data_IF_974244752712
#
_entry.id   IF_974244752712
#
_cell.length_a   1.000
_cell.length_b   1.000
_cell.length_c   1.000
_cell.angle_alpha   90.00
_cell.angle_beta   90.00
_cell.angle_gamma   90.00
#
_symmetry.space_group_name_H-M   'P 1'
#
loop_
_entity.id
_entity.type
_entity.pdbx_description
1 polymer ?
#
# COMPACT_ATOMS: atom_id res chain seq x y z
N UNK A 1 11.43 -5.24 10.76
CA UNK A 1 10.41 -5.32 9.89
C UNK A 1 9.11 -5.02 9.75
N UNK A 2 8.70 -5.48 11.16
CA UNK A 2 7.38 -4.74 11.66
C UNK A 2 6.48 -3.47 11.25
N UNK A 3 7.51 -2.62 11.67
CA UNK A 3 7.43 -0.98 11.74
C UNK A 3 6.97 -0.47 10.33
N UNK A 4 8.16 -0.61 9.59
CA UNK A 4 7.86 -0.31 8.07
C UNK A 4 6.46 -1.01 7.48
N UNK A 5 6.16 -2.08 7.52
CA UNK A 5 5.01 -2.51 7.07
C UNK A 5 3.48 -2.37 7.55
N UNK A 6 3.58 -1.80 8.95
CA UNK A 6 2.70 -0.61 9.64
C UNK A 6 2.48 0.89 8.67
N UNK A 7 3.46 1.17 8.49
CA UNK A 7 3.96 2.50 7.91
C UNK A 7 3.57 2.27 6.03
N UNK A 8 3.86 1.17 5.74
CA UNK A 8 3.37 1.17 4.37
C UNK A 8 1.78 1.17 3.84
N UNK A 9 1.43 0.11 5.11
CA UNK A 9 0.41 -0.37 5.17
C UNK A 9 -0.78 1.13 5.42
N UNK A 10 -0.50 1.90 6.53
CA UNK A 10 -1.07 2.90 6.33
C UNK A 10 -1.23 4.42 5.82
N UNK A 11 0.09 4.15 5.10
CA UNK A 11 0.10 4.97 3.62
C UNK A 11 -0.60 4.69 2.74
N UNK A 12 -1.06 3.33 2.35
CA UNK A 12 -1.64 3.15 1.57
C UNK A 12 -2.65 3.02 1.76
N UNK A 13 -3.50 2.92 2.38
CA UNK A 13 -4.93 3.17 3.39
C UNK A 13 -5.35 4.70 3.10
N UNK A 14 -4.03 5.15 3.18
CA UNK A 14 -4.78 6.34 2.99
C UNK A 14 -4.59 7.33 1.59
N UNK A 15 -4.13 6.69 0.74
CA UNK A 15 -3.78 6.90 -0.66
C UNK A 15 -4.91 6.68 -1.03
N UNK A 16 -5.28 5.09 -1.11
CA UNK A 16 -6.88 4.50 -1.67
C UNK A 16 -7.69 5.57 -1.11
N UNK A 17 -8.26 6.03 0.21
CA UNK A 17 -9.09 6.69 0.35
C UNK A 17 -8.83 8.19 0.07
N UNK A 18 -8.28 8.87 -0.57
CA UNK A 18 -7.72 9.65 -1.58
C UNK A 18 -8.03 9.59 -2.56
N UNK A 19 -7.85 8.75 -3.53
CA UNK A 19 -7.75 8.02 -4.85
C UNK A 19 -9.64 7.82 -4.49
N UNK A 20 -10.59 7.42 -3.93
CA UNK A 20 -11.83 7.05 -3.64
C UNK A 20 -12.49 8.17 -3.53
N UNK A 21 -11.86 9.03 -2.59
CA UNK A 21 -12.81 10.47 -2.51
C UNK A 21 -12.84 11.46 -4.40
N UNK A 22 -11.32 11.06 -4.66
CA UNK A 22 -11.07 12.24 -6.11
C UNK A 22 -12.09 11.70 -6.57
N UNK A 23 -12.43 10.19 -6.89
CA UNK A 23 -13.30 9.40 -7.90
C UNK A 23 -14.81 9.76 -7.57
N UNK A 24 -15.15 10.30 -5.98
CA UNK A 24 -16.69 10.53 -6.00
C UNK A 24 -16.61 12.13 -6.49
N UNK A 25 -15.70 12.87 -6.19
CA UNK A 25 -15.60 13.70 -6.59
C UNK A 25 -16.00 14.07 -8.16
N UNK A 26 -14.82 13.66 -8.70
CA UNK A 26 -15.15 13.60 -10.01
C UNK A 26 -16.51 13.01 -10.72
N UNK A 27 -17.10 12.58 -9.95
CA UNK A 27 -18.22 11.41 -10.11
C UNK A 27 -19.65 12.79 -9.87
N UNK A 28 -19.43 13.96 -8.78
CA UNK A 28 -20.14 14.80 -8.77
C UNK A 28 -20.36 16.24 -9.06
N UNK A 29 -19.02 16.38 -10.03
CA UNK A 29 -18.64 17.83 -11.10
C UNK A 29 -18.74 17.19 -12.05
N UNK A 30 -19.08 18.59 -12.89
CA UNK A 30 -19.33 18.40 -14.69
C UNK A 30 -18.21 19.31 -15.02
N UNK A 31 -17.24 19.13 -15.62
CA UNK A 31 -16.08 20.75 -16.03
C UNK A 31 -15.11 19.80 -17.37
N UNK A 32 -14.11 20.80 -17.37
CA UNK A 32 -13.06 19.90 -17.62
C UNK A 32 -11.41 19.80 -16.38
N UNK A 33 -11.24 18.59 -16.88
CA UNK A 33 -10.38 18.21 -16.08
C UNK A 33 -10.93 16.95 -14.74
N UNK A 34 -11.98 16.99 -14.80
CA UNK A 34 -13.10 15.60 -14.50
C UNK A 34 -12.65 14.23 -15.11
N UNK A 35 -12.54 14.04 -16.10
CA UNK A 35 -12.39 12.51 -16.61
C UNK A 35 -10.76 12.34 -16.10
N UNK A 36 -10.05 13.52 -16.04
CA UNK A 36 -8.16 13.23 -15.66
C UNK A 36 -8.56 13.08 -14.25
N UNK A 37 -9.01 13.60 -13.16
CA UNK A 37 -9.60 13.13 -12.14
C UNK A 37 -10.15 11.60 -11.58
N UNK A 38 -10.67 11.79 -12.61
CA UNK A 38 -11.71 9.69 -12.52
C UNK A 38 -10.62 8.93 -12.74
N UNK A 39 -9.51 9.33 -14.13
CA UNK A 39 -8.31 8.39 -14.30
C UNK A 39 -7.30 8.21 -13.08
N UNK A 40 -6.92 9.86 -13.07
CA UNK A 40 -5.83 9.39 -11.23
C UNK A 40 -6.40 8.71 -10.36
N UNK A 41 -7.78 8.69 -9.90
CA UNK A 41 -8.11 8.23 -8.85
C UNK A 41 -8.32 7.20 -8.88
N UNK A 42 -8.71 6.49 -9.96
CA UNK A 42 -9.14 4.75 -10.77
C UNK A 42 -7.37 4.35 -10.24
N UNK A 43 -6.08 5.36 -11.22
CA UNK A 43 -5.21 4.14 -10.81
C UNK A 43 -4.44 3.90 -9.85
N UNK A 44 -4.33 5.39 -8.88
CA UNK A 44 -4.23 5.43 -7.36
C UNK A 44 -4.65 4.44 -6.22
N UNK A 45 -6.34 4.20 -6.76
CA UNK A 45 -7.20 3.17 -5.97
C UNK A 45 -6.80 2.23 -6.38
N UNK A 46 -6.33 1.58 -7.30
CA UNK A 46 -5.30 0.04 -8.10
C UNK A 46 -4.35 -0.25 -7.52
N UNK A 47 -3.41 1.17 -7.88
CA UNK A 47 -1.67 0.63 -7.01
C UNK A 47 -1.93 0.65 -5.90
N UNK A 48 -2.54 1.60 -5.15
CA UNK A 48 -2.77 1.10 -3.93
C UNK A 48 -3.36 -0.27 -3.18
N UNK A 49 -4.31 -0.99 -3.68
CA UNK A 49 -4.39 -2.39 -3.46
C UNK A 49 -3.72 -3.29 -3.98
N UNK A 50 -2.94 -3.16 -5.05
CA UNK A 50 -1.53 -4.07 -5.37
C UNK A 50 -0.61 -4.27 -4.81
N UNK A 51 -0.55 -2.81 -3.83
CA UNK A 51 0.73 -2.75 -3.26
C UNK A 51 0.32 -3.43 -1.15
N UNK A 52 -0.53 -3.30 -1.35
CA UNK A 52 -0.87 -3.93 0.00
C UNK A 52 -1.19 -5.05 -0.01
N UNK A 53 -1.43 -5.81 -1.34
CA UNK A 53 -1.57 -7.20 -1.47
C UNK A 53 -0.21 -7.90 -1.21
N UNK A 54 0.87 -6.89 -2.19
CA UNK A 54 1.98 -7.58 -1.84
C UNK A 54 2.86 -7.41 -0.87
N UNK A 55 2.38 -6.42 0.20
CA UNK A 55 3.04 -6.19 1.11
C UNK A 55 2.69 -7.26 2.45
N UNK A 56 1.31 -7.43 2.27
CA UNK A 56 0.37 -8.04 3.14
C UNK A 56 1.51 -10.14 2.75
N UNK A 57 1.90 -10.04 1.41
CA UNK A 57 1.68 -11.50 1.34
C UNK A 57 3.07 -11.94 1.78
N UNK A 58 4.12 -10.63 1.26
CA UNK A 58 5.41 -10.87 1.94
C UNK A 58 5.48 -11.21 3.57
N UNK A 59 4.40 -9.97 4.52
CA UNK A 59 4.23 -10.24 5.76
C UNK A 59 3.63 -11.33 6.21
N UNK A 60 3.27 -12.10 5.77
CA UNK A 60 2.48 -13.15 5.80
C UNK A 60 3.76 -14.54 5.82
N UNK A 61 4.65 -14.65 4.32
CA UNK A 61 5.96 -15.43 4.33
C UNK A 61 6.48 -15.06 5.55
N UNK A 62 7.03 -14.11 5.52
CA UNK A 62 8.03 -13.90 6.52
C UNK A 62 8.08 -14.46 8.09
N UNK A 63 6.65 -14.34 8.05
CA UNK A 63 5.94 -14.47 9.38
C UNK A 63 5.95 -15.97 9.49
N UNK A 64 5.41 -17.20 8.32
CA UNK A 64 5.46 -18.14 8.29
C UNK A 64 7.00 -19.02 8.36
N UNK A 65 7.64 -18.08 8.03
CA UNK A 65 9.45 -18.36 7.41
C UNK A 65 10.90 -18.07 8.99
N UNK A 66 9.17 -17.26 9.90
CA UNK A 66 9.53 -17.77 10.89
C UNK A 66 10.99 -15.91 11.89
N UNK A 67 10.91 -14.84 10.39
CA UNK A 67 11.85 -14.11 10.37
C UNK A 67 11.45 -12.96 11.04
N UNK A 68 10.24 -12.23 11.85
CA UNK A 68 10.09 -11.69 12.72
C UNK A 68 9.94 -11.95 14.20
N UNK A 69 10.34 -13.52 14.24
CA UNK A 69 10.59 -13.73 15.45
C UNK A 69 12.07 -14.65 16.12
N UNK A 70 12.86 -14.46 15.27
CA UNK A 70 14.31 -14.43 15.27
C UNK A 70 15.02 -13.17 14.55
N UNK A 71 15.83 -12.69 15.63
CA UNK A 71 16.91 -11.69 15.09
C UNK A 71 17.71 -11.97 13.71
N UNK A 72 17.27 -12.52 12.83
CA UNK A 72 17.87 -12.92 11.50
C UNK A 72 18.57 -12.32 10.60
N UNK A 73 19.76 -11.05 11.43
CA UNK A 73 20.83 -10.52 10.40
C UNK A 73 22.15 -10.21 10.91
N UNK A 74 22.23 -10.48 12.31
CA UNK A 74 23.40 -10.16 12.74
C UNK A 74 24.14 -11.19 13.43
N UNK A 75 24.06 -12.32 12.70
CA UNK A 75 24.57 -13.69 13.10
C UNK A 75 25.61 -14.33 11.96
N UNK A 76 25.19 -13.80 10.50
CA UNK A 76 26.15 -14.19 9.50
C UNK A 76 27.14 -13.46 9.05
N UNK A 77 27.87 -12.47 9.89
CA UNK A 77 29.07 -11.81 9.49
C UNK A 77 30.12 -12.59 10.80
N UNK A 78 30.29 -13.50 11.45
CA UNK A 78 31.28 -13.89 12.11
C UNK A 78 31.05 -15.25 11.87
N UNK A 79 31.74 -16.27 10.82
CA UNK A 79 32.50 -17.33 10.89
C UNK A 79 33.11 -17.07 9.89
#
# INVERSE_FOLDING_TARGET
MMFLFHTAMTLGLIAFSLGVSLIIWGLRNQGAGVQLARVLGSLVAIIAVISMLCSSYYVIKYWHEGYFESPAAVEKVRR
#
